data_IF_622732959823
#
_entry.id   IF_622732959823
#
_cell.length_a   1.000
_cell.length_b   1.000
_cell.length_c   1.000
_cell.angle_alpha   90.00
_cell.angle_beta   90.00
_cell.angle_gamma   90.00
#
_symmetry.space_group_name_H-M   'P 1'
#
loop_
_entity.id
_entity.type
_entity.pdbx_description
1 polymer ?
#
# COMPACT_ATOMS: atom_id res chain seq x y z
N UNK A 1 -4.90 -25.43 -5.76
CA UNK A 1 -3.71 -24.88 -5.27
C UNK A 1 -3.04 -23.54 -6.49
N UNK A 2 -3.31 -22.57 -5.10
CA UNK A 2 -2.83 -20.99 -5.78
C UNK A 2 -1.13 -21.25 -6.13
N UNK A 3 -1.20 -20.29 -7.42
CA UNK A 3 0.14 -20.10 -7.50
C UNK A 3 1.12 -19.26 -7.02
N UNK A 4 0.38 -18.28 -6.07
CA UNK A 4 1.26 -17.35 -5.30
C UNK A 4 0.70 -17.29 -4.08
N UNK A 5 1.44 -16.96 -3.36
CA UNK A 5 0.55 -16.27 -1.83
C UNK A 5 0.12 -14.96 -1.95
N UNK A 6 0.28 -14.07 -2.62
CA UNK A 6 0.38 -12.91 -2.71
C UNK A 6 0.16 -12.56 -3.85
N UNK A 7 -0.74 -11.21 -4.63
CA UNK A 7 -0.68 -11.03 -5.61
C UNK A 7 -0.97 -9.10 -5.27
N UNK A 8 -0.02 -8.32 -5.93
CA UNK A 8 -0.78 -6.94 -5.29
C UNK A 8 -0.97 -6.18 -6.37
N UNK A 9 -2.17 -5.69 -6.56
CA UNK A 9 -2.53 -5.23 -7.76
C UNK A 9 -2.04 -3.55 -6.91
N UNK A 10 -1.04 -2.94 -7.67
CA UNK A 10 -0.67 -1.23 -7.22
C UNK A 10 0.20 -0.70 -7.68
N UNK A 11 0.29 0.42 -7.35
CA UNK A 11 1.53 0.95 -7.49
C UNK A 11 2.96 0.68 -7.85
N UNK A 12 3.75 1.57 -8.91
CA UNK A 12 5.19 1.04 -8.78
C UNK A 12 5.89 3.31 -9.11
N UNK A 13 6.28 3.17 -7.94
CA UNK A 13 7.13 5.04 -8.16
C UNK A 13 8.75 4.86 -8.04
N UNK A 14 9.18 5.63 -9.00
CA UNK A 14 10.26 6.18 -8.81
C UNK A 14 10.40 7.25 -7.75
N UNK A 15 11.12 7.14 -6.85
CA UNK A 15 11.14 8.62 -5.81
C UNK A 15 12.28 9.24 -5.49
N UNK A 16 12.01 10.36 -6.47
CA UNK A 16 13.20 11.29 -6.71
C UNK A 16 13.57 11.93 -5.24
N UNK A 17 14.33 12.27 -4.56
CA UNK A 17 14.47 12.73 -3.26
C UNK A 17 15.99 13.60 -3.45
N UNK A 18 15.60 15.12 -3.02
CA UNK A 18 16.51 16.38 -2.61
C UNK A 18 16.49 16.74 -1.51
N UNK A 19 17.99 16.63 -0.90
CA UNK A 19 17.71 17.55 0.77
C UNK A 19 17.83 18.66 0.30
N UNK A 20 17.21 20.06 1.13
CA UNK A 20 17.06 21.17 1.15
C UNK A 20 17.34 21.73 2.31
N UNK A 21 18.10 22.58 2.53
CA UNK A 21 18.29 23.85 3.92
C UNK A 21 16.65 24.05 3.91
N UNK A 22 15.88 24.77 3.24
CA UNK A 22 14.67 24.84 3.84
C UNK A 22 13.74 25.02 2.27
N UNK A 23 12.95 24.92 2.37
CA UNK A 23 11.89 24.58 1.03
C UNK A 23 11.65 26.35 0.28
N UNK A 24 11.65 26.32 -0.90
CA UNK A 24 11.51 27.44 -1.99
C UNK A 24 10.37 28.18 -1.85
N UNK A 25 10.36 29.27 -1.78
CA UNK A 25 8.90 30.17 -2.03
C UNK A 25 8.75 30.38 -2.90
N UNK A 26 7.71 31.19 -3.68
CA UNK A 26 7.12 31.34 -4.62
C UNK A 26 8.17 32.04 -5.69
N UNK A 27 8.41 31.48 -6.30
CA UNK A 27 9.75 32.41 -7.87
C UNK A 27 10.99 32.10 -7.48
N UNK A 28 11.52 31.04 -6.44
CA UNK A 28 12.70 31.32 -5.44
C UNK A 28 13.56 30.13 -6.05
N UNK A 29 14.97 30.12 -6.12
CA UNK A 29 15.46 28.62 -6.47
C UNK A 29 16.63 28.73 -5.26
N UNK A 30 16.42 27.50 -5.06
CA UNK A 30 17.09 26.73 -3.78
C UNK A 30 18.02 25.85 -4.52
N UNK A 31 19.13 25.44 -3.92
CA UNK A 31 20.53 24.69 -4.09
C UNK A 31 19.85 23.60 -3.14
N UNK A 32 20.00 22.85 -3.54
CA UNK A 32 19.92 21.30 -2.67
C UNK A 32 20.97 19.96 -3.05
N UNK A 33 21.00 18.98 -2.15
CA UNK A 33 21.90 17.88 -2.31
C UNK A 33 21.93 17.05 -3.59
N UNK A 34 22.92 16.40 -3.60
CA UNK A 34 22.64 15.17 -5.21
C UNK A 34 21.19 14.41 -5.11
N UNK A 35 21.22 14.53 -6.48
CA UNK A 35 19.83 13.94 -6.40
C UNK A 35 19.82 12.01 -5.97
N UNK A 36 18.92 11.78 -5.50
CA UNK A 36 18.87 10.19 -5.25
C UNK A 36 17.65 9.94 -5.58
N UNK A 37 17.86 8.67 -5.93
CA UNK A 37 16.61 7.31 -6.88
C UNK A 37 16.39 6.39 -5.67
N UNK A 38 14.95 6.10 -5.39
CA UNK A 38 14.78 4.72 -4.52
C UNK A 38 13.72 4.42 -5.23
N UNK A 39 13.53 3.22 -5.26
CA UNK A 39 12.21 2.44 -5.67
C UNK A 39 11.38 2.39 -4.68
N UNK A 40 9.87 3.11 -5.02
CA UNK A 40 8.23 3.13 -3.79
C UNK A 40 7.88 3.38 -4.48
N UNK A 41 6.07 3.67 -4.29
CA UNK A 41 5.02 3.35 -4.70
C UNK A 41 4.56 2.37 -3.64
N UNK A 42 3.12 2.60 -3.17
CA UNK A 42 2.88 1.94 -1.99
C UNK A 42 2.32 -0.14 -2.52
N UNK A 43 1.98 0.03 -3.94
CA UNK A 43 1.81 -1.33 -4.14
C UNK A 43 3.61 -2.31 -4.40
N UNK A 44 4.23 -1.41 -4.97
CA UNK A 44 5.89 -2.27 -4.97
C UNK A 44 6.16 -2.37 -3.49
N UNK A 45 6.00 -1.56 -2.60
CA UNK A 45 6.41 -1.53 -1.23
C UNK A 45 5.84 -2.78 -0.38
N UNK A 46 4.60 -2.90 -0.45
CA UNK A 46 3.97 -3.71 -0.33
C UNK A 46 4.81 -5.57 -0.81
N UNK A 47 4.68 -5.57 -1.75
CA UNK A 47 4.88 -6.82 -2.67
C UNK A 47 6.47 -7.34 -2.25
N UNK A 48 7.15 -6.32 -2.29
CA UNK A 48 8.66 -6.33 -1.83
C UNK A 48 8.72 -6.69 -0.64
N UNK A 49 7.82 -6.43 0.64
CA UNK A 49 7.93 -6.67 2.34
C UNK A 49 7.16 -7.58 2.23
N UNK A 50 6.04 -8.03 1.27
CA UNK A 50 5.90 -10.02 1.63
C UNK A 50 6.48 -10.81 0.61
N UNK A 51 7.19 -10.76 0.20
CA UNK A 51 8.88 -11.22 -0.17
C UNK A 51 9.78 -11.29 0.06
N UNK A 52 10.04 -10.38 1.06
CA UNK A 52 11.09 -10.27 1.89
C UNK A 52 10.65 -11.07 3.04
N UNK A 53 9.44 -11.31 3.79
CA UNK A 53 8.95 -12.29 4.57
C UNK A 53 8.87 -13.73 4.43
N UNK A 54 8.92 -13.97 3.11
CA UNK A 54 8.78 -15.24 2.39
C UNK A 54 8.00 -15.48 1.75
N UNK A 55 6.66 -14.66 1.35
CA UNK A 55 5.67 -14.83 0.71
C UNK A 55 6.20 -14.95 -1.21
N UNK A 56 5.26 -15.95 -1.77
CA UNK A 56 5.54 -15.94 -2.86
C UNK A 56 4.46 -14.68 -3.59
N UNK A 57 5.35 -14.08 -4.22
CA UNK A 57 4.56 -12.55 -4.37
C UNK A 57 4.92 -12.09 -6.23
N UNK A 58 3.58 -12.12 -6.36
CA UNK A 58 3.53 -11.17 -7.64
C UNK A 58 2.89 -9.95 -7.56
N UNK A 59 3.59 -8.98 -8.52
CA UNK A 59 2.88 -7.37 -8.56
C UNK A 59 2.18 -7.43 -10.06
N UNK A 60 0.82 -6.67 -10.27
CA UNK A 60 0.40 -6.53 -11.60
C UNK A 60 0.24 -4.76 -11.38
N UNK A 61 1.06 -4.36 -12.12
CA UNK A 61 0.97 -2.79 -12.16
C UNK A 61 1.40 -2.32 -13.38
N UNK A 62 1.74 -1.02 -13.57
CA UNK A 62 2.14 -0.37 -15.06
C UNK A 62 3.55 0.43 -14.61
N UNK A 63 4.59 0.31 -15.27
CA UNK A 63 5.53 1.32 -15.29
C UNK A 63 5.87 1.54 -16.90
N UNK A 64 6.81 2.84 -17.29
CA UNK A 64 6.84 3.78 -18.37
C UNK A 64 8.29 2.21 -18.84
N UNK A 65 8.36 2.91 -20.36
CA UNK A 65 9.01 1.80 -20.95
C UNK A 65 10.57 3.05 -20.89
N UNK A 66 11.05 3.44 -19.54
CA UNK A 66 12.19 4.25 -19.66
C UNK A 66 12.87 3.62 -18.22
N UNK A 67 13.85 4.83 -18.09
CA UNK A 67 14.79 4.03 -17.23
C UNK A 67 14.47 3.95 -15.58
N UNK A 68 13.46 4.60 -15.03
CA UNK A 68 13.05 4.43 -14.14
C UNK A 68 11.92 2.93 -14.29
N UNK A 69 11.19 2.43 -15.41
CA UNK A 69 10.31 1.48 -14.83
C UNK A 69 11.75 0.29 -14.73
N UNK A 70 12.85 0.44 -15.62
CA UNK A 70 13.39 -0.52 -15.82
C UNK A 70 14.42 -0.68 -14.14
N UNK A 71 14.90 0.71 -13.89
CA UNK A 71 14.95 0.44 -12.40
C UNK A 71 14.01 -0.21 -11.27
N UNK A 72 12.78 -0.07 -11.41
CA UNK A 72 11.46 -0.47 -10.93
C UNK A 72 11.73 -1.73 -10.76
N UNK A 73 11.86 -2.56 -12.08
CA UNK A 73 12.06 -3.70 -12.26
C UNK A 73 12.91 -4.81 -11.99
N UNK A 74 14.19 -4.52 -11.88
CA UNK A 74 15.65 -4.65 -10.95
C UNK A 74 15.07 -4.72 -9.75
N UNK A 75 14.56 -3.84 -9.40
CA UNK A 75 14.40 -3.97 -7.84
C UNK A 75 13.18 -5.12 -7.35
N UNK A 76 12.15 -5.06 -8.07
CA UNK A 76 11.17 -5.68 -7.90
C UNK A 76 12.15 -7.57 -8.30
N UNK A 77 12.78 -7.61 -8.96
CA UNK A 77 13.15 -9.11 -9.65
C UNK A 77 14.25 -9.29 -7.86
N UNK A 78 15.14 -8.45 -7.72
CA UNK A 78 15.81 -8.46 -6.46
C UNK A 78 15.61 -8.73 -5.14
N UNK A 79 14.24 -8.77 -4.92
CA UNK A 79 13.15 -8.67 -3.80
C UNK A 79 12.54 -10.06 -3.88
N UNK A 80 12.66 -11.23 -4.74
CA UNK A 80 12.06 -11.80 -5.20
C UNK A 80 10.06 -12.00 -5.41
N UNK A 81 9.95 -10.26 -5.86
CA UNK A 81 8.99 -10.69 -6.11
C UNK A 81 8.77 -10.63 -7.90
N UNK A 82 7.92 -11.58 -8.36
CA UNK A 82 7.80 -11.86 -10.13
C UNK A 82 7.19 -10.85 -10.69
N UNK A 83 7.89 -10.53 -11.10
CA UNK A 83 7.30 -8.71 -12.17
C UNK A 83 6.63 -9.43 -13.66
N UNK A 84 6.08 -10.37 -13.95
CA UNK A 84 5.51 -10.89 -14.63
C UNK A 84 3.81 -10.28 -15.07
N UNK A 85 3.41 -9.78 -13.72
CA UNK A 85 1.90 -8.85 -13.78
C UNK A 85 2.58 -7.53 -14.34
N UNK A 86 3.94 -6.62 -14.66
CA UNK A 86 4.19 -5.32 -14.94
C UNK A 86 3.82 -5.09 -15.67
N UNK A 87 3.19 -4.58 -16.40
CA UNK A 87 3.18 -4.14 -17.59
C UNK A 87 3.85 -2.71 -18.03
N UNK A 88 4.35 -2.57 -19.13
CA UNK A 88 5.43 -1.63 -19.48
C UNK A 88 5.22 -0.51 -20.88
N UNK A 89 4.76 0.58 -20.50
CA UNK A 89 4.53 1.77 -22.02
C UNK A 89 3.28 2.70 -21.64
N UNK A 90 2.94 3.03 -22.29
CA UNK A 90 1.76 3.85 -22.05
C UNK A 90 1.64 5.35 -21.06
N UNK A 91 2.49 5.62 -20.62
CA UNK A 91 3.12 7.13 -20.22
C UNK A 91 4.53 6.52 -19.28
N UNK A 92 5.04 7.62 -19.02
CA UNK A 92 6.24 7.74 -18.37
C UNK A 92 5.89 7.10 -16.50
N UNK A 93 6.82 6.30 -16.43
CA UNK A 93 6.94 5.85 -14.80
C UNK A 93 6.63 7.08 -13.98
N UNK A 94 5.99 6.42 -12.94
CA UNK A 94 5.34 7.34 -11.86
C UNK A 94 6.00 7.78 -10.97
N UNK A 95 6.48 9.16 -10.77
CA UNK A 95 7.43 9.44 -9.26
C UNK A 95 7.01 10.35 -8.89
N UNK A 96 7.51 10.49 -7.65
CA UNK A 96 7.27 10.79 -6.30
C UNK A 96 8.05 11.80 -6.62
N UNK A 97 8.36 13.15 -6.58
CA UNK A 97 9.55 14.42 -6.28
C UNK A 97 9.52 15.02 -4.39
N UNK A 98 10.15 14.45 -4.27
CA UNK A 98 10.13 14.64 -2.72
C UNK A 98 12.16 15.49 -2.33
N UNK A 99 11.47 16.73 -1.49
CA UNK A 99 12.03 17.56 -0.77
C UNK A 99 12.35 17.63 0.58
N UNK A 100 13.35 17.00 1.37
CA UNK A 100 13.29 16.54 2.84
C UNK A 100 14.42 17.91 3.40
N UNK A 101 13.85 18.77 4.48
CA UNK A 101 14.87 19.69 5.01
C UNK A 101 15.72 19.27 6.24
N UNK A 102 16.31 19.95 6.68
CA UNK A 102 16.96 19.41 7.93
C UNK A 102 15.89 18.83 8.97
N UNK A 103 14.85 19.44 9.54
CA UNK A 103 13.97 18.71 10.54
C UNK A 103 13.50 17.56 10.05
N UNK A 104 13.49 17.17 8.87
CA UNK A 104 12.91 15.66 8.36
C UNK A 104 11.63 15.90 7.55
N UNK A 105 11.04 17.29 7.69
CA UNK A 105 9.85 17.47 7.36
C UNK A 105 10.12 17.06 5.54
N UNK A 106 9.13 16.76 4.81
CA UNK A 106 9.14 16.46 3.56
C UNK A 106 8.25 17.58 2.68
N UNK A 107 8.34 17.22 1.36
CA UNK A 107 7.22 17.99 0.75
C UNK A 107 7.14 17.17 -0.41
N UNK A 108 5.92 16.50 -0.83
CA UNK A 108 5.88 15.37 -2.32
C UNK A 108 4.76 15.67 -2.88
N UNK A 109 5.60 15.61 -4.41
CA UNK A 109 4.78 16.04 -5.53
C UNK A 109 4.57 14.81 -6.07
N UNK A 110 3.26 14.36 -6.65
CA UNK A 110 3.16 12.93 -7.36
C UNK A 110 2.88 12.96 -8.68
N UNK A 111 3.70 12.85 -9.84
CA UNK A 111 3.37 12.61 -11.00
C UNK A 111 2.71 10.33 -11.20
N UNK A 112 1.65 10.39 -11.17
CA UNK A 112 1.15 9.33 -11.33
C UNK A 112 1.55 8.64 -12.29
N UNK A 113 1.82 9.51 -13.85
CA UNK A 113 2.67 8.29 -14.87
C UNK A 113 1.46 7.32 -15.37
N UNK A 114 2.48 5.96 -15.62
CA UNK A 114 1.99 5.23 -15.62
C UNK A 114 1.04 4.38 -14.66
N UNK A 115 1.34 4.62 -13.70
CA UNK A 115 0.16 4.40 -12.37
C UNK A 115 -1.66 4.29 -12.81
N UNK A 116 -1.49 5.50 -13.46
CA UNK A 116 -2.87 6.26 -13.66
C UNK A 116 -3.11 5.40 -15.15
N UNK A 117 -2.60 4.91 -15.52
CA UNK A 117 -2.60 4.16 -16.86
C UNK A 117 -2.66 2.43 -16.72
N UNK A 118 -3.30 1.77 -15.42
CA UNK A 118 -3.40 0.45 -15.21
C UNK A 118 -5.21 0.79 -15.44
N UNK A 119 -5.53 0.47 -16.30
CA UNK A 119 -6.78 0.43 -16.78
C UNK A 119 -7.61 -0.92 -16.50
N UNK A 120 -8.93 -1.17 -15.98
CA UNK A 120 -9.66 -2.40 -15.27
C UNK A 120 -9.66 -2.94 -17.17
N UNK A 121 -9.66 -2.64 -18.16
CA UNK A 121 -8.82 -3.47 -19.07
C UNK A 121 -7.57 -4.18 -18.98
N UNK A 122 -6.66 -3.79 -18.43
CA UNK A 122 -5.66 -3.95 -18.16
C UNK A 122 -5.80 -5.61 -17.12
N UNK A 123 -6.39 -4.67 -16.29
CA UNK A 123 -7.09 -6.05 -15.07
C UNK A 123 -8.10 -7.03 -15.59
N UNK A 124 -8.85 -7.08 -16.17
CA UNK A 124 -9.56 -8.06 -16.66
C UNK A 124 -8.54 -8.91 -17.98
N UNK A 125 -7.59 -8.18 -18.70
CA UNK A 125 -6.66 -9.13 -19.17
C UNK A 125 -5.72 -9.83 -18.02
N UNK A 126 -5.62 -9.80 -17.33
CA UNK A 126 -4.76 -10.33 -16.10
C UNK A 126 -5.80 -10.83 -15.25
N UNK A 127 -6.66 -11.25 -15.68
CA UNK A 127 -8.12 -12.23 -14.61
C UNK A 127 -7.04 -13.71 -14.33
N UNK A 128 -6.08 -14.21 -14.79
CA UNK A 128 -6.14 -15.42 -14.41
C UNK A 128 -4.87 -15.14 -13.56
N UNK A 129 -4.00 -14.11 -13.50
CA UNK A 129 -2.98 -14.02 -12.18
C UNK A 129 -3.85 -13.58 -11.06
N UNK A 130 -5.34 -12.49 -11.15
CA UNK A 130 -5.76 -12.33 -9.97
C UNK A 130 -6.76 -13.46 -9.43
N UNK A 131 -6.80 -14.54 -10.12
CA UNK A 131 -7.16 -16.20 -9.85
C UNK A 131 -6.47 -16.94 -9.18
N UNK A 132 -5.13 -16.41 -9.47
CA UNK A 132 -4.21 -17.52 -9.18
C UNK A 132 -3.61 -17.04 -7.83
N UNK A 133 -3.82 -16.44 -7.32
CA UNK A 133 -3.56 -15.72 -5.85
C UNK A 133 -4.44 -16.20 -4.69
N UNK A 134 -3.88 -16.66 -3.60
CA UNK A 134 -4.52 -16.92 -2.32
C UNK A 134 -5.16 -15.59 -1.96
N UNK A 135 -3.82 -14.78 -1.67
CA UNK A 135 -4.79 -13.29 -1.25
C UNK A 135 -4.14 -11.95 -2.64
N UNK A 136 -5.02 -10.95 -2.49
CA UNK A 136 -4.87 -10.05 -3.82
C UNK A 136 -5.23 -8.64 -2.78
N UNK A 137 -3.96 -8.13 -3.13
CA UNK A 137 -3.91 -6.89 -2.05
C UNK A 137 -3.84 -5.72 -3.15
N UNK A 138 -4.62 -4.61 -2.57
CA UNK A 138 -4.66 -3.61 -3.03
C UNK A 138 -4.48 -2.07 -2.15
N UNK A 139 -3.90 -1.04 -3.15
CA UNK A 139 -4.16 0.35 -2.44
C UNK A 139 -4.73 0.97 -3.71
N UNK A 140 -4.67 3.09 -3.33
CA UNK A 140 -5.61 3.51 -4.35
C UNK A 140 -4.36 4.41 -4.82
N UNK A 141 -3.42 4.06 -5.11
CA UNK A 141 -2.30 4.89 -6.43
C UNK A 141 -2.64 4.48 -7.70
N UNK A 142 -3.52 3.46 -7.78
CA UNK A 142 -4.24 3.20 -9.58
C UNK A 142 -5.61 3.83 -9.65
N UNK A 143 -5.80 3.76 -10.80
CA UNK A 143 -7.57 3.83 -11.08
C UNK A 143 -8.36 3.23 -10.01
N UNK A 144 -9.32 3.53 -9.08
CA UNK A 144 -10.54 3.06 -8.30
C UNK A 144 -10.74 1.29 -9.25
N UNK A 145 -11.17 2.34 -10.54
CA UNK A 145 -11.71 1.11 -11.10
C UNK A 145 -10.95 0.27 -11.61
N UNK A 146 -9.65 -0.25 -11.48
CA UNK A 146 -9.18 -0.68 -11.59
C UNK A 146 -9.04 -2.00 -10.48
N UNK A 147 -9.08 -1.35 -9.49
CA UNK A 147 -9.10 -1.99 -8.17
C UNK A 147 -10.59 -2.43 -8.00
N UNK A 148 -11.62 -1.99 -8.40
CA UNK A 148 -12.72 -2.55 -8.33
C UNK A 148 -12.62 -3.66 -9.38
N UNK A 149 -12.40 -3.59 -10.29
CA UNK A 149 -11.65 -4.72 -11.50
C UNK A 149 -11.31 -5.79 -11.13
N UNK A 150 -10.30 -5.65 -10.38
CA UNK A 150 -9.47 -6.80 -9.66
C UNK A 150 -10.31 -7.74 -8.56
N UNK A 151 -11.36 -7.08 -7.83
CA UNK A 151 -12.04 -7.63 -7.22
C UNK A 151 -12.73 -9.33 -7.80
N UNK A 152 -13.43 -8.26 -8.99
CA UNK A 152 -14.68 -9.26 -10.10
C UNK A 152 -13.99 -10.56 -10.59
N UNK A 153 -12.45 -10.69 -10.14
CA UNK A 153 -11.34 -11.63 -10.65
C UNK A 153 -10.70 -12.57 -9.11
N UNK A 154 -11.26 -12.45 -8.59
CA UNK A 154 -10.63 -13.03 -7.43
C UNK A 154 -11.26 -14.69 -7.22
N UNK A 155 -10.34 -15.59 -7.11
CA UNK A 155 -10.70 -16.69 -6.93
C UNK A 155 -11.35 -17.39 -5.65
N UNK A 156 -12.66 -17.79 -5.83
CA UNK A 156 -13.51 -18.55 -4.89
C UNK A 156 -12.77 -18.77 -3.58
N UNK A 157 -12.92 -18.18 -2.46
CA UNK A 157 -11.68 -18.62 -1.24
C UNK A 157 -10.92 -17.40 -0.93
N UNK A 158 -10.49 -16.77 -1.93
CA UNK A 158 -9.54 -15.96 -2.08
C UNK A 158 -9.73 -14.66 -1.14
N UNK A 159 -8.95 -14.66 -0.38
CA UNK A 159 -8.80 -12.54 0.65
C UNK A 159 -8.77 -11.82 0.08
N UNK A 160 -9.17 -10.11 -0.01
CA UNK A 160 -9.08 -9.27 -0.38
C UNK A 160 -8.62 -8.48 1.08
N UNK A 161 -7.25 -7.77 0.58
CA UNK A 161 -7.06 -6.84 1.45
C UNK A 161 -7.12 -5.57 0.76
N UNK A 162 -7.19 -4.54 1.55
CA UNK A 162 -7.25 -3.20 0.88
C UNK A 162 -6.46 -2.22 2.12
N UNK A 163 -5.64 -1.33 1.53
CA UNK A 163 -5.32 0.15 2.25
C UNK A 163 -5.41 1.09 1.35
N UNK A 164 -6.91 1.90 1.51
CA UNK A 164 -7.50 2.69 0.87
C UNK A 164 -6.49 4.01 0.98
N UNK A 165 -5.24 4.04 0.49
CA UNK A 165 -4.47 5.01 0.44
C UNK A 165 -3.90 5.58 -0.78
N UNK A 166 -4.28 6.68 -0.76
CA UNK A 166 -4.93 8.10 -0.65
C UNK A 166 -5.99 7.54 -0.53
N UNK A 167 -6.62 8.22 0.76
CA UNK A 167 -8.06 8.03 1.00
C UNK A 167 -9.15 8.20 0.28
N UNK A 168 -10.10 7.85 0.23
CA UNK A 168 -11.26 8.30 -0.67
C UNK A 168 -12.95 7.58 -0.07
N UNK A 169 -13.88 8.04 -0.42
CA UNK A 169 -15.22 7.13 -0.71
C UNK A 169 -14.95 6.32 -1.54
N UNK A 170 -15.27 4.75 -0.62
CA UNK A 170 -15.45 3.82 -1.74
C UNK A 170 -16.80 3.16 -1.79
N UNK A 171 -16.79 2.83 -2.96
CA UNK A 171 -18.16 1.77 -3.27
C UNK A 171 -18.26 0.43 -2.60
N UNK A 172 -19.56 0.50 -2.40
CA UNK A 172 -20.24 -0.55 -1.54
C UNK A 172 -19.08 -2.19 -2.08
N UNK A 173 -19.33 -2.13 -3.36
CA UNK A 173 -18.63 -3.69 -3.76
C UNK A 173 -16.99 -3.80 -3.43
N UNK A 174 -16.61 -2.75 -3.23
CA UNK A 174 -15.46 -2.94 -3.09
C UNK A 174 -15.16 -3.00 -1.35
N UNK A 175 -16.01 -2.47 -0.49
CA UNK A 175 -15.94 -2.21 0.64
C UNK A 175 -16.61 -4.03 1.49
N UNK A 176 -17.54 -4.46 0.61
CA UNK A 176 -17.94 -5.75 0.93
C UNK A 176 -16.81 -6.67 0.61
N UNK A 177 -16.23 -6.46 -0.42
CA UNK A 177 -15.22 -7.76 -0.76
C UNK A 177 -13.69 -6.95 0.42
N UNK A 178 -13.54 -6.49 0.93
CA UNK A 178 -12.51 -6.40 2.21
C UNK A 178 -12.43 -7.18 3.47
N UNK A 179 -11.48 -7.93 3.59
CA UNK A 179 -10.82 -8.92 4.52
C UNK A 179 -9.36 -9.17 4.96
N UNK A 180 -8.74 -8.05 5.28
CA UNK A 180 -9.22 -6.88 5.83
C UNK A 180 -8.61 -5.41 4.91
N UNK A 181 -10.02 -4.75 5.41
CA UNK A 181 -9.53 -3.21 5.17
C UNK A 181 -8.79 -2.66 6.09
N UNK A 182 -7.31 -2.00 5.93
CA UNK A 182 -6.70 -1.87 6.84
C UNK A 182 -6.89 -0.18 6.76
N UNK A 183 -6.53 0.39 7.72
CA UNK A 183 -6.54 2.15 7.91
C UNK A 183 -5.77 2.52 8.75
N UNK A 184 -5.33 3.61 9.21
CA UNK A 184 -5.14 4.25 9.47
C UNK A 184 -6.19 5.46 10.12
N UNK A 185 -5.85 6.16 11.17
CA UNK A 185 -6.57 7.02 11.81
C UNK A 185 -7.34 7.98 10.69
N UNK A 186 -6.65 8.75 9.82
CA UNK A 186 -6.60 9.46 8.95
C UNK A 186 -7.59 9.08 7.70
N UNK A 187 -7.19 7.79 7.30
CA UNK A 187 -7.81 7.08 5.97
C UNK A 187 -9.29 6.62 7.20
N UNK A 188 -9.27 6.39 8.13
CA UNK A 188 -10.62 5.82 8.80
C UNK A 188 -11.75 6.96 8.65
N UNK A 189 -11.58 7.90 9.10
CA UNK A 189 -11.69 9.50 9.29
C UNK A 189 -12.54 9.82 7.52
N UNK A 190 -11.69 9.72 7.13
CA UNK A 190 -12.10 10.28 5.48
C UNK A 190 -13.31 9.09 5.42
N UNK A 191 -12.75 7.92 5.31
CA UNK A 191 -13.94 6.61 4.28
C UNK A 191 -14.83 7.10 5.20
N UNK A 192 -15.08 7.21 7.14
CA UNK A 192 -16.55 7.20 7.62
C UNK A 192 -16.93 8.44 7.12
N UNK A 193 -16.43 9.82 6.33
CA UNK A 193 -16.89 10.57 5.63
C UNK A 193 -17.55 11.73 7.00
N UNK A 194 -16.95 11.68 7.78
CA UNK A 194 -17.53 12.71 9.51
C UNK A 194 -18.72 12.03 9.85
N UNK A 195 -19.14 10.95 9.96
CA UNK A 195 -20.20 10.28 10.44
C UNK A 195 -20.00 10.11 11.77
N UNK A 196 -21.03 11.38 12.44
CA UNK A 196 -20.99 11.85 14.31
C UNK A 196 -21.25 10.77 14.83
N UNK A 197 -21.76 9.81 14.49
CA UNK A 197 -22.49 8.65 14.94
C UNK A 197 -20.93 7.51 15.48
N UNK A 198 -20.27 8.01 14.49
CA UNK A 198 -19.16 7.04 15.09
C UNK A 198 -18.38 6.78 16.49
N UNK A 199 -18.09 8.20 16.98
CA UNK A 199 -17.49 8.08 18.21
C UNK A 199 -15.78 8.39 17.96
N UNK A 200 -15.21 8.65 18.93
CA UNK A 200 -13.50 9.24 19.21
C UNK A 200 -12.47 8.35 19.18
N UNK A 201 -12.99 7.22 19.52
CA UNK A 201 -12.05 6.31 19.62
C UNK A 201 -12.09 5.16 18.60
N UNK A 202 -10.48 4.88 18.79
CA UNK A 202 -10.07 4.01 17.92
C UNK A 202 -11.44 2.36 17.65
N UNK A 203 -11.18 2.28 18.40
CA UNK A 203 -12.92 1.06 18.75
C UNK A 203 -13.85 1.36 17.85
N UNK A 204 -14.52 2.70 18.16
CA UNK A 204 -15.32 2.98 17.25
C UNK A 204 -15.52 3.35 15.83
N UNK A 205 -14.41 3.57 15.62
CA UNK A 205 -13.77 3.66 14.12
C UNK A 205 -13.79 2.43 13.64
N UNK A 206 -13.32 1.53 14.02
CA UNK A 206 -12.96 0.15 13.38
C UNK A 206 -14.88 -0.59 14.00
N UNK A 207 -15.19 -0.47 14.25
CA UNK A 207 -16.68 -1.07 13.97
C UNK A 207 -17.63 -0.55 13.60
N UNK A 208 -17.79 0.93 13.37
CA UNK A 208 -18.42 1.60 12.29
C UNK A 208 -17.79 1.40 10.75
N UNK A 209 -16.57 1.01 10.49
CA UNK A 209 -16.17 0.77 9.34
C UNK A 209 -16.96 -1.00 9.03
N UNK A 210 -16.58 -1.93 10.07
CA UNK A 210 -16.90 -3.03 10.21
C UNK A 210 -18.32 -3.11 9.72
N UNK A 211 -19.49 -1.64 9.83
CA UNK A 211 -20.50 -2.10 9.75
C UNK A 211 -20.66 -1.88 8.74
N UNK A 212 -20.21 -0.91 7.89
CA UNK A 212 -20.10 -0.92 6.27
C UNK A 212 -19.89 -1.99 5.41
N UNK A 213 -19.62 -3.06 5.59
CA UNK A 213 -19.44 -4.21 4.73
C UNK A 213 -18.21 -4.96 5.13
N UNK A 214 -16.86 -4.73 5.10
CA UNK A 214 -15.65 -5.29 5.62
C UNK A 214 -16.35 -6.76 6.21
N UNK A 215 -15.60 -7.60 6.25
CA UNK A 215 -15.64 -8.71 6.85
C UNK A 215 -14.23 -8.62 8.12
N UNK A 216 -13.65 -7.93 7.48
CA UNK A 216 -12.71 -7.30 9.00
C UNK A 216 -11.55 -6.18 8.91
N UNK A 217 -11.44 -5.43 9.76
CA UNK A 217 -10.69 -4.08 9.65
C UNK A 217 -9.58 -4.41 10.71
N UNK A 218 -8.54 -3.55 10.14
CA UNK A 218 -7.55 -3.47 11.41
C UNK A 218 -7.11 -1.88 10.50
N UNK A 219 -6.94 -1.44 12.36
CA UNK A 219 -7.07 0.11 12.75
C UNK A 219 -5.82 0.20 13.03
N UNK A 220 -4.31 0.96 12.42
CA UNK A 220 -3.18 1.05 12.47
C UNK A 220 -3.08 2.05 13.45
N UNK A 221 -2.37 1.98 14.38
CA UNK A 221 -2.16 3.00 15.59
C UNK A 221 -0.79 3.78 15.89
N UNK A 222 0.24 3.63 14.88
CA UNK A 222 1.63 3.87 14.98
C UNK A 222 2.21 2.85 16.10
N UNK A 223 2.76 3.68 16.83
CA UNK A 223 3.45 3.16 17.63
C UNK A 223 2.60 2.37 19.27
N UNK A 224 1.57 2.53 19.26
CA UNK A 224 0.44 1.86 20.31
C UNK A 224 -0.04 0.20 19.23
N UNK A 225 0.65 0.06 18.20
CA UNK A 225 -0.15 -1.45 17.65
C UNK A 225 -1.42 -0.88 16.35
N UNK A 226 -1.92 -1.67 16.64
CA UNK A 226 -3.05 -2.10 15.56
C UNK A 226 -4.41 -2.63 16.47
N UNK A 227 -5.75 -2.30 15.84
CA UNK A 227 -6.81 -3.30 16.39
C UNK A 227 -7.08 -3.81 15.17
N UNK A 228 -8.23 -5.01 15.52
CA UNK A 228 -8.40 -6.16 14.74
C UNK A 228 -9.97 -5.60 14.97
N UNK A 229 -11.00 -5.80 14.05
CA UNK A 229 -12.33 -5.79 14.23
C UNK A 229 -12.23 -6.68 13.73
N UNK A 230 -13.51 -8.04 13.77
CA UNK A 230 -14.21 -8.66 13.44
C UNK A 230 -16.03 -9.26 13.63
N UNK A 231 -16.15 -9.44 13.36
CA UNK A 231 -17.55 -10.85 13.72
C UNK A 231 -17.66 -11.09 15.30
N UNK A 232 -16.10 -11.70 15.19
CA UNK A 232 -15.47 -12.34 16.23
C UNK A 232 -15.69 -11.01 17.71
N UNK A 233 -15.21 -9.72 17.43
CA UNK A 233 -15.28 -8.47 18.17
C UNK A 233 -14.00 -7.53 17.84
N UNK A 234 -13.89 -7.25 18.81
CA UNK A 234 -12.27 -5.81 18.80
C UNK A 234 -11.11 -6.49 19.66
N UNK A 235 -9.94 -6.83 19.01
CA UNK A 235 -8.93 -6.88 19.86
C UNK A 235 -7.71 -6.08 19.38
N UNK A 236 -6.56 -5.76 20.50
CA UNK A 236 -5.59 -4.87 20.63
C UNK A 236 -4.27 -5.64 19.64
N UNK A 237 -3.23 -5.19 19.14
CA UNK A 237 -1.98 -6.13 18.82
C UNK A 237 -1.07 -4.75 19.22
N UNK A 238 -0.12 -5.13 20.29
CA UNK A 238 0.73 -4.32 20.31
C UNK A 238 1.64 -4.09 19.63
N UNK A 239 2.75 -2.63 19.10
CA UNK A 239 3.82 -2.80 18.28
C UNK A 239 4.71 -3.10 19.26
N UNK A 240 5.97 -3.76 18.24
CA UNK A 240 7.40 -4.12 19.09
C UNK A 240 7.84 -2.52 19.32
N UNK A 241 8.71 -2.42 20.35
CA UNK A 241 9.41 -1.13 20.71
C UNK A 241 10.70 -1.11 20.16
N UNK A 242 10.74 0.28 19.27
CA UNK A 242 12.16 0.42 18.01
C UNK A 242 12.31 1.52 18.63
N UNK A 243 13.99 2.18 17.92
CA UNK A 243 14.24 3.55 17.78
C UNK A 243 13.92 3.68 16.15
N UNK A 244 13.22 4.03 15.53
CA UNK A 244 13.15 4.83 14.34
C UNK A 244 14.35 5.30 13.86
N UNK A 245 14.90 4.84 12.80
CA UNK A 245 15.80 5.34 12.09
C UNK A 245 15.23 5.79 11.04
N UNK A 246 14.41 4.98 10.03
CA UNK A 246 13.64 5.73 8.77
C UNK A 246 12.00 5.50 9.15
N UNK A 247 11.20 5.43 8.88
CA UNK A 247 10.16 4.97 8.69
C UNK A 247 9.43 4.92 7.29
N UNK A 248 10.04 5.21 5.90
CA UNK A 248 9.50 4.75 5.18
C UNK A 248 8.94 3.56 4.35
N UNK A 249 8.28 3.27 4.63
CA UNK A 249 7.67 2.32 4.01
C UNK A 249 7.11 1.04 4.92
N UNK A 250 7.24 1.78 5.99
CA UNK A 250 6.72 0.76 8.03
C UNK A 250 5.30 0.48 7.37
N UNK A 251 4.77 1.30 7.12
CA UNK A 251 2.66 0.77 6.96
C UNK A 251 2.70 -0.11 5.76
N UNK A 252 3.38 0.09 5.00
CA UNK A 252 3.01 -0.91 3.98
C UNK A 252 3.44 -2.54 4.16
N UNK A 253 4.11 -2.67 4.91
CA UNK A 253 4.85 -3.59 5.58
C UNK A 253 3.97 -4.44 6.32
N UNK A 254 2.73 -3.60 7.20
CA UNK A 254 1.86 -4.21 8.13
C UNK A 254 0.53 -4.21 7.06
N UNK A 255 0.47 -3.50 6.42
CA UNK A 255 -0.57 -3.67 4.64
C UNK A 255 -0.97 -5.33 4.46
N UNK A 256 0.35 -5.63 4.37
CA UNK A 256 -0.01 -6.98 3.75
C UNK A 256 0.57 -8.32 4.30
N UNK A 257 -0.05 -7.92 5.56
CA UNK A 257 -0.07 -9.09 6.26
C UNK A 257 -0.99 -9.15 7.28
N UNK A 258 -1.59 -8.61 7.41
CA UNK A 258 -2.59 -8.48 8.06
C UNK A 258 -3.57 -9.39 7.33
N UNK A 259 -3.23 -10.31 7.32
CA UNK A 259 -3.73 -11.11 7.03
C UNK A 259 -5.18 -11.87 7.92
N UNK A 260 -4.63 -11.64 8.94
CA UNK A 260 -5.33 -12.24 10.19
C UNK A 260 -4.17 -11.54 11.51
N UNK A 261 -5.50 -11.61 12.51
CA UNK A 261 -4.19 -10.93 13.92
C UNK A 261 -3.03 -11.42 14.29
N UNK A 262 -3.23 -13.08 14.19
CA UNK A 262 -2.25 -13.83 14.11
C UNK A 262 -1.19 -13.81 12.77
N UNK A 263 -1.11 -13.33 12.07
CA UNK A 263 -0.17 -13.08 10.95
C UNK A 263 0.21 -11.58 11.50
N UNK A 264 -0.31 -10.88 11.95
CA UNK A 264 0.10 -9.32 12.28
C UNK A 264 1.07 -9.64 13.54
N UNK A 265 0.68 -10.18 14.59
CA UNK A 265 1.53 -10.52 15.87
C UNK A 265 3.20 -11.27 15.41
N UNK A 266 2.85 -12.16 14.98
CA UNK A 266 3.74 -12.93 14.47
C UNK A 266 4.89 -11.86 13.41
N UNK A 267 4.11 -11.05 12.81
CA UNK A 267 5.14 -10.22 11.47
C UNK A 267 5.55 -9.02 12.81
N UNK A 268 5.82 -8.62 14.28
CA UNK A 268 5.75 -7.54 14.34
C UNK A 268 7.81 -7.65 14.46
N UNK A 269 8.04 -9.01 14.97
CA UNK A 269 9.49 -8.16 15.15
C UNK A 269 10.36 -8.62 13.64
N UNK A 270 9.85 -9.30 12.90
CA UNK A 270 10.07 -9.06 11.07
C UNK A 270 10.02 -7.91 10.70
N UNK A 271 8.80 -6.57 10.62
CA UNK A 271 8.84 -5.64 10.34
C UNK A 271 10.32 -4.28 11.61
N UNK A 272 10.70 -4.91 12.92
CA UNK A 272 11.09 -4.34 13.19
C UNK A 272 12.74 -4.32 12.72
N UNK A 273 13.10 -5.51 12.15
CA UNK A 273 13.97 -6.08 11.50
C UNK A 273 14.13 -5.50 10.44
N UNK A 274 13.06 -5.48 9.72
CA UNK A 274 13.37 -5.27 8.24
C UNK A 274 13.74 -3.39 8.28
N UNK A 275 13.32 -2.47 9.12
CA UNK A 275 13.86 -1.07 9.35
C UNK A 275 15.44 -0.30 9.41
N UNK A 276 16.28 -1.66 9.67
CA UNK A 276 17.58 -1.60 9.81
C UNK A 276 19.09 -2.03 8.63
N UNK A 277 17.91 -2.08 7.87
CA UNK A 277 19.20 -2.00 6.50
C UNK A 277 19.01 -1.30 5.42
#
# INVERSE_FOLDING_TARGET
>A
MYDYDLLVVGSANADLVIGVERRPAAGETVLGSDLAVHPGGKGANQAVAAARLGARTALLARVGDDAHGRLLLDSLRAAGVDPAGVLAGGAPTGVALITVDPSGDNSIVVSPGANGRLTPDDVRAAAPLVGSARVVSAQLEIPLESVVEAVRHLAPGSRFVLNPSPPRPLPQELLDACDPLIVNEHEAKVILGGDDGAGDAPEDWARALLARGPRSVVVTLGGEGALVASAQGVSRVPSVRVDAVDTTGAXXXXXXXXXTAAEVDALGPAVARGGSR
#
